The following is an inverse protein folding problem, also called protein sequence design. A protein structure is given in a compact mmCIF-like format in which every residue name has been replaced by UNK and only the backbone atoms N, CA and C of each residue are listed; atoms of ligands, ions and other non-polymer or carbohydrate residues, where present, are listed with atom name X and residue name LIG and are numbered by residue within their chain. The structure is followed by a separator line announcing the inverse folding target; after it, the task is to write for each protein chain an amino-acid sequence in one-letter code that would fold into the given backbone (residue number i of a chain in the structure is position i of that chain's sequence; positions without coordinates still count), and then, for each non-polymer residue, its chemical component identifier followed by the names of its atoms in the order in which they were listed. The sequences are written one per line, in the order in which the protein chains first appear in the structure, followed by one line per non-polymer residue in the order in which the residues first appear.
data_IF_835418989471
#
_entry.id   IF_835418989471
#
_cell.length_a   1.000
_cell.length_b   1.000
_cell.length_c   1.000
_cell.angle_alpha   90.00
_cell.angle_beta   90.00
_cell.angle_gamma   90.00
#
_symmetry.space_group_name_H-M   'P 1'
#
loop_
_entity.id
_entity.type
_entity.pdbx_description
1 polymer ?
#
# COMPACT_ATOMS: atom_id res chain seq x y z
N UNK A 1 -6.48 20.42 -0.42
CA UNK A 1 -7.34 20.11 -1.92
C UNK A 1 -6.75 18.53 -2.10
N UNK A 2 -6.08 18.22 -1.54
CA UNK A 2 -5.31 16.70 -2.05
C UNK A 2 -6.27 15.61 -1.05
N UNK A 3 -6.80 16.09 -0.10
CA UNK A 3 -7.83 14.79 0.91
C UNK A 3 -9.07 14.85 0.17
N UNK A 4 -9.72 15.59 -0.63
CA UNK A 4 -10.70 15.58 -2.07
C UNK A 4 -10.78 15.04 -2.65
N UNK A 5 -9.28 14.87 -3.64
CA UNK A 5 -9.13 14.02 -4.76
C UNK A 5 -8.66 12.66 -4.50
N UNK A 6 -8.56 12.31 -3.05
CA UNK A 6 -8.30 11.30 -2.79
C UNK A 6 -9.31 10.40 -2.14
N UNK A 7 -10.36 10.88 -1.67
CA UNK A 7 -11.74 10.46 -1.56
C UNK A 7 -12.57 10.33 -2.41
N UNK A 8 -12.43 11.11 -3.86
CA UNK A 8 -12.66 11.51 -5.26
C UNK A 8 -11.91 9.81 -5.86
N UNK A 9 -10.52 9.63 -5.92
CA UNK A 9 -10.05 8.51 -6.27
C UNK A 9 -10.44 7.08 -5.86
N UNK A 10 -10.84 6.93 -4.37
CA UNK A 10 -11.72 5.87 -3.78
C UNK A 10 -12.71 5.78 -4.02
N UNK A 11 -13.42 6.97 -3.48
CA UNK A 11 -14.95 6.63 -3.96
C UNK A 11 -14.98 6.04 -5.48
N UNK A 12 -14.66 6.49 -6.83
CA UNK A 12 -14.44 6.05 -7.96
C UNK A 12 -13.75 4.14 -8.11
N UNK A 13 -13.43 4.26 -7.31
CA UNK A 13 -12.46 2.52 -7.08
C UNK A 13 -13.58 1.48 -6.38
N UNK A 14 -14.48 1.99 -5.50
CA UNK A 14 -15.29 1.28 -4.43
C UNK A 14 -16.66 1.42 -5.64
N UNK A 15 -16.59 2.35 -5.98
CA UNK A 15 -18.39 2.90 -7.13
C UNK A 15 -17.85 1.53 -8.26
N UNK A 16 -16.90 1.44 -8.76
CA UNK A 16 -17.05 0.61 -9.98
C UNK A 16 -16.90 -1.02 -9.39
N UNK A 17 -16.28 -1.25 -8.73
CA UNK A 17 -15.75 -2.29 -8.36
C UNK A 17 -17.06 -3.36 -7.57
N UNK A 18 -17.26 -2.55 -6.40
CA UNK A 18 -18.43 -2.91 -5.47
C UNK A 18 -19.60 -3.72 -6.36
N UNK A 19 -20.16 -2.69 -6.45
CA UNK A 19 -21.71 -3.23 -7.79
C UNK A 19 -21.32 -4.53 -8.64
N UNK A 20 -20.00 -4.10 -9.35
CA UNK A 20 -19.44 -5.78 -9.71
C UNK A 20 -19.51 -6.68 -9.23
N UNK A 21 -18.72 -6.98 -8.14
CA UNK A 21 -18.12 -7.94 -7.13
C UNK A 21 -20.07 -8.57 -6.43
N UNK A 22 -20.87 -7.50 -6.11
CA UNK A 22 -21.97 -7.86 -5.54
C UNK A 22 -22.98 -8.56 -6.83
N UNK A 23 -23.06 -8.01 -7.68
CA UNK A 23 -23.60 -8.62 -8.74
C UNK A 23 -23.65 -9.96 -9.48
N UNK A 24 -22.14 -9.82 -9.13
CA UNK A 24 -21.70 -11.32 -9.75
C UNK A 24 -21.82 -12.81 -8.16
N UNK A 25 -22.15 -12.30 -7.20
CA UNK A 25 -22.29 -12.88 -5.50
C UNK A 25 -20.52 -13.14 -5.46
N UNK A 26 -19.43 -12.69 -6.06
CA UNK A 26 -18.56 -12.63 -5.63
C UNK A 26 -18.07 -12.06 -4.02
N UNK A 27 -18.26 -12.88 -3.08
CA UNK A 27 -18.26 -12.26 -1.77
C UNK A 27 -17.13 -12.61 -1.14
N UNK A 28 -16.36 -13.62 -0.85
CA UNK A 28 -14.92 -13.75 -0.69
C UNK A 28 -14.06 -12.86 -1.04
N UNK A 29 -14.48 -12.78 -2.73
CA UNK A 29 -13.72 -11.86 -3.77
C UNK A 29 -13.95 -9.99 -3.22
N UNK A 30 -14.79 -9.65 -2.77
CA UNK A 30 -15.48 -8.24 -2.45
C UNK A 30 -14.77 -8.51 -0.47
N UNK A 31 -14.60 -9.59 0.30
CA UNK A 31 -13.65 -9.55 1.25
C UNK A 31 -12.77 -9.16 1.14
N UNK A 32 -11.79 -9.79 0.48
CA UNK A 32 -10.33 -9.16 -0.33
C UNK A 32 -10.14 -7.82 -0.91
N UNK A 33 -10.74 -7.49 -1.54
CA UNK A 33 -10.92 -6.30 -2.03
C UNK A 33 -11.19 -5.56 -0.92
N UNK A 34 -12.20 -5.44 -0.20
CA UNK A 34 -12.28 -4.43 1.29
C UNK A 34 -10.95 -4.22 1.94
N UNK A 35 -10.44 -5.59 2.64
CA UNK A 35 -9.36 -5.67 2.99
C UNK A 35 -8.05 -5.04 2.53
N UNK A 36 -7.85 -5.44 1.30
CA UNK A 36 -6.88 -4.52 0.49
C UNK A 36 -7.23 -3.18 0.51
N UNK A 37 -8.41 -2.30 0.15
CA UNK A 37 -8.48 -1.24 0.50
C UNK A 37 -8.40 0.02 1.60
N UNK A 38 -8.86 -1.01 2.26
CA UNK A 38 -8.87 -0.62 4.16
C UNK A 38 -7.20 -0.13 3.89
N UNK A 39 -6.74 -1.11 3.81
CA UNK A 39 -4.94 -1.14 4.47
C UNK A 39 -4.48 0.20 3.23
N UNK A 40 -4.80 0.53 2.16
CA UNK A 40 -4.61 1.16 0.95
C UNK A 40 -4.68 2.67 1.18
N UNK A 41 -5.95 2.54 1.99
CA UNK A 41 -7.19 3.75 2.67
C UNK A 41 -6.09 4.56 3.92
N UNK A 42 -6.09 3.82 4.80
CA UNK A 42 -5.59 3.86 5.84
C UNK A 42 -4.02 4.14 5.34
N UNK A 43 -3.20 4.24 4.55
CA UNK A 43 -1.61 4.37 4.40
C UNK A 43 -1.77 5.05 3.51
N UNK A 44 -2.62 5.78 2.73
CA UNK A 44 -2.74 6.82 1.98
C UNK A 44 -3.06 8.12 2.88
N UNK A 45 -4.34 7.89 3.28
CA UNK A 45 -4.69 9.04 4.42
C UNK A 45 -4.11 9.15 5.52
N UNK A 46 -3.28 8.08 5.98
CA UNK A 46 -1.82 8.75 7.22
C UNK A 46 -0.82 9.27 6.48
N UNK A 47 -0.48 8.77 5.30
CA UNK A 47 0.57 9.53 5.02
C UNK A 47 0.46 10.99 4.53
N UNK A 48 -0.86 11.40 4.08
CA UNK A 48 -1.67 12.80 3.79
C UNK A 48 -2.18 14.04 5.11
N UNK A 49 -2.27 12.91 6.26
CA UNK A 49 -2.18 13.96 7.05
C UNK A 49 -1.27 13.91 8.34
N UNK A 50 0.30 13.27 7.56
CA UNK A 50 1.33 13.82 8.42
C UNK A 50 1.09 12.47 9.78
N UNK A 51 0.39 11.38 9.81
CA UNK A 51 0.05 10.88 11.00
C UNK A 51 1.75 10.00 10.99
N UNK A 52 2.01 9.63 12.57
CA UNK A 52 3.10 8.74 12.58
C UNK A 52 2.64 7.54 11.94
N UNK A 53 2.72 6.72 11.33
CA UNK A 53 2.68 5.55 10.72
C UNK A 53 3.87 5.17 11.02
N UNK A 54 4.06 3.25 11.55
CA UNK A 54 5.30 3.05 10.98
C UNK A 54 6.06 3.70 9.98
N UNK A 55 7.16 3.70 9.38
CA UNK A 55 7.96 3.67 8.20
C UNK A 55 8.41 2.70 7.49
N UNK A 56 7.19 2.44 6.62
CA UNK A 56 7.40 1.37 5.78
C UNK A 56 9.04 1.03 5.25
N UNK A 57 9.31 1.93 4.67
CA UNK A 57 10.94 2.30 4.37
C UNK A 57 11.83 1.72 4.76
N UNK A 58 11.70 2.46 6.26
CA UNK A 58 12.61 2.03 6.94
C UNK A 58 12.83 0.60 7.64
N UNK A 59 11.78 -0.12 7.88
CA UNK A 59 11.14 -1.54 7.50
C UNK A 59 11.75 -2.12 6.53
N UNK A 60 11.37 -1.99 5.47
CA UNK A 60 12.27 -2.68 4.11
C UNK A 60 13.87 -2.46 3.87
N UNK A 61 14.05 -1.20 4.41
CA UNK A 61 15.87 -0.94 4.33
C UNK A 61 16.27 -1.30 5.52
N UNK A 62 15.46 -1.70 6.73
CA UNK A 62 16.34 -2.89 7.30
C UNK A 62 16.38 -4.50 7.24
N UNK A 63 15.61 -4.76 6.20
CA UNK A 63 15.38 -6.11 5.58
C UNK A 63 16.30 -6.30 4.02
N UNK A 64 16.51 -5.21 3.33
CA UNK A 64 17.18 -4.94 2.15
C UNK A 64 18.63 -4.51 2.47
N UNK A 65 19.01 -3.77 3.03
CA UNK A 65 20.40 -3.35 3.51
C UNK A 65 21.22 -4.87 3.90
N UNK A 66 21.24 -5.64 4.55
CA UNK A 66 21.68 -6.64 4.77
C UNK A 66 22.16 -7.58 3.82
N UNK A 67 21.24 -7.48 2.82
CA UNK A 67 21.32 -8.16 1.54
C UNK A 67 21.99 -7.08 0.56
N UNK A 68 22.00 -6.16 0.29
CA UNK A 68 22.71 -5.15 -0.41
C UNK A 68 24.14 -5.30 0.31
N UNK A 69 24.32 -5.36 1.39
CA UNK A 69 26.24 -5.33 1.99
C UNK A 69 26.61 -6.87 1.60
N UNK A 70 26.09 -7.55 1.64
CA UNK A 70 26.16 -9.15 1.21
C UNK A 70 26.81 -9.18 -0.41
N UNK A 71 25.96 -8.57 -0.98
CA UNK A 71 25.92 -8.47 -2.51
C UNK A 71 27.33 -7.45 -2.96
N UNK A 72 27.58 -6.58 -2.14
CA UNK A 72 28.44 -5.58 -2.71
C UNK A 72 30.22 -5.93 -1.54
N UNK A 73 29.91 -6.73 -0.83
CA UNK A 73 31.16 -7.75 -0.53
C UNK A 73 31.51 -8.84 -1.32
N UNK A 74 30.52 -9.17 -1.58
CA UNK A 74 30.62 -10.88 -2.93
C UNK A 74 31.59 -10.04 -4.21
N UNK A 75 30.75 -8.96 -4.44
CA UNK A 75 31.16 -8.23 -5.97
C UNK A 75 32.75 -7.60 -5.12
N UNK A 76 33.13 -7.60 -4.90
CA UNK A 76 34.50 -6.95 -4.08
C UNK A 76 34.12 -5.44 -4.69
N UNK A 77 33.65 -4.91 -4.77
CA UNK A 77 33.41 -3.26 -4.85
C UNK A 77 33.72 -2.16 -3.90
N UNK A 78 34.15 -2.97 -2.62
CA UNK A 78 34.56 -1.77 -1.91
C UNK A 78 37.12 -1.98 -1.79
N UNK A 79 36.69 -1.07 -2.84
CA UNK A 79 38.29 -0.65 -2.89
C UNK A 79 38.14 -0.03 -1.65
#
# INVERSE_FOLDING_TARGET
MEVLLLMVVFAIIIGFEVPRLLQNEMYRELIGFALLMFIGMIWSFGLLLDLPLPNFIQSIDAMINPLFDAMVQVLHLKD
#
